data_IF_288431250633
#
_entry.id   IF_288431250633
#
_cell.length_a   1.000
_cell.length_b   1.000
_cell.length_c   1.000
_cell.angle_alpha   90.00
_cell.angle_beta   90.00
_cell.angle_gamma   90.00
#
_symmetry.space_group_name_H-M   'P 1'
#
loop_
_entity.id
_entity.type
_entity.pdbx_description
1 polymer ?
#
# COMPACT_ATOMS: atom_id res chain seq x y z
N UNK A 1 6.33 -9.27 -16.30
CA UNK A 1 6.72 -9.81 -15.28
C UNK A 1 4.93 -10.50 -14.49
N UNK A 2 5.10 -9.93 -13.39
CA UNK A 2 3.84 -9.43 -12.60
C UNK A 2 2.57 -10.17 -13.59
N UNK A 3 1.76 -9.23 -14.91
CA UNK A 3 1.01 -9.39 -15.35
C UNK A 3 1.16 -10.35 -16.39
N UNK A 4 1.77 -10.70 -17.05
CA UNK A 4 2.62 -11.92 -18.08
C UNK A 4 2.10 -13.15 -17.18
N UNK A 5 2.51 -13.58 -15.30
CA UNK A 5 2.40 -14.42 -14.82
C UNK A 5 1.08 -14.78 -14.54
N UNK A 6 0.04 -13.38 -14.51
CA UNK A 6 -1.50 -14.06 -14.50
C UNK A 6 -2.34 -13.80 -15.36
N UNK A 7 -1.56 -13.80 -16.44
CA UNK A 7 -2.42 -13.38 -18.23
C UNK A 7 -2.34 -14.92 -18.43
N UNK A 8 -0.94 -15.80 -18.14
CA UNK A 8 -0.72 -17.14 -18.34
C UNK A 8 -1.78 -18.51 -17.19
N UNK A 9 -1.73 -18.06 -16.44
CA UNK A 9 -2.31 -18.83 -15.15
C UNK A 9 -3.36 -18.18 -15.19
N UNK A 10 -4.06 -17.96 -15.99
CA UNK A 10 -5.77 -17.35 -16.10
C UNK A 10 -6.89 -18.55 -15.52
N UNK A 11 -6.83 -19.47 -16.04
CA UNK A 11 -7.71 -20.98 -16.25
C UNK A 11 -7.15 -21.35 -14.83
N UNK A 12 -5.82 -21.21 -14.74
CA UNK A 12 -5.44 -22.26 -13.20
C UNK A 12 -5.73 -21.68 -12.01
N UNK A 13 -6.43 -22.78 -11.00
CA UNK A 13 -6.50 -22.17 -9.38
C UNK A 13 -5.29 -21.95 -8.86
N UNK A 14 -5.61 -20.83 -7.57
CA UNK A 14 -4.80 -19.91 -6.97
C UNK A 14 -3.92 -20.85 -6.43
N UNK A 15 -2.71 -20.78 -5.82
CA UNK A 15 -2.20 -21.15 -4.53
C UNK A 15 -3.02 -21.64 -3.56
N UNK A 16 -3.36 -20.42 -2.94
CA UNK A 16 -4.16 -20.28 -1.74
C UNK A 16 -5.59 -19.35 -2.29
N UNK A 17 -6.26 -19.46 -1.27
CA UNK A 17 -7.62 -18.55 -1.20
C UNK A 17 -7.32 -17.54 0.12
N UNK A 18 -7.58 -16.28 0.56
CA UNK A 18 -7.73 -14.91 1.50
C UNK A 18 -9.40 -14.56 1.26
N UNK A 19 -10.02 -15.07 2.32
CA UNK A 19 -11.04 -14.44 2.57
C UNK A 19 -11.08 -13.90 3.83
N UNK A 20 -11.23 -12.08 3.51
CA UNK A 20 -11.28 -11.18 4.35
C UNK A 20 -12.60 -11.02 4.69
N UNK A 21 -12.83 -11.30 6.16
CA UNK A 21 -14.34 -10.48 6.77
C UNK A 21 -14.63 -9.45 7.58
N UNK A 22 -15.34 -8.81 7.85
CA UNK A 22 -15.60 -7.81 8.89
C UNK A 22 -14.37 -8.29 9.89
N UNK A 23 -14.83 -9.54 10.80
CA UNK A 23 -14.31 -9.83 12.56
C UNK A 23 -12.80 -10.67 12.57
N UNK A 24 -12.80 -11.44 11.61
CA UNK A 24 -12.04 -12.23 11.23
C UNK A 24 -11.18 -12.64 9.47
N UNK A 25 -10.24 -13.02 9.96
CA UNK A 25 -9.96 -13.65 8.22
C UNK A 25 -9.81 -15.11 8.36
N UNK A 26 -9.79 -15.45 7.04
CA UNK A 26 -9.36 -17.38 6.74
C UNK A 26 -8.81 -17.28 5.69
N UNK A 27 -7.95 -18.88 5.53
CA UNK A 27 -7.23 -18.87 4.53
C UNK A 27 -7.99 -20.44 4.70
N UNK A 28 -7.70 -20.38 2.77
CA UNK A 28 -8.66 -21.60 2.20
C UNK A 28 -10.02 -22.47 2.82
N UNK A 29 -10.52 -21.07 3.23
CA UNK A 29 -11.56 -21.37 4.67
C UNK A 29 -11.76 -22.85 5.36
N UNK A 30 -10.39 -22.52 6.27
CA UNK A 30 -10.13 -22.91 7.46
C UNK A 30 -10.45 -22.57 8.49
N UNK A 31 -9.33 -22.27 9.60
CA UNK A 31 -9.94 -21.85 10.95
C UNK A 31 -9.71 -20.06 10.69
N UNK A 32 -10.38 -19.52 11.77
CA UNK A 32 -10.72 -17.95 11.69
C UNK A 32 -9.77 -17.50 12.23
N UNK A 33 -9.51 -16.62 12.09
CA UNK A 33 -8.18 -15.85 12.39
C UNK A 33 -8.62 -14.44 12.78
N UNK A 34 -8.10 -14.23 13.71
CA UNK A 34 -8.60 -12.08 14.21
C UNK A 34 -7.53 -11.25 13.82
N UNK A 35 -7.69 -10.03 13.32
CA UNK A 35 -6.87 -9.84 12.48
C UNK A 35 -5.87 -9.26 13.83
N UNK A 36 -5.77 -9.10 15.14
CA UNK A 36 -5.00 -8.77 16.13
C UNK A 36 -3.95 -10.28 16.91
N UNK A 37 -4.19 -10.93 15.67
CA UNK A 37 -3.54 -12.25 16.30
C UNK A 37 -1.82 -12.34 15.90
N UNK A 38 -0.73 -13.18 16.33
CA UNK A 38 0.22 -13.40 15.88
C UNK A 38 0.61 -12.96 14.53
N UNK A 39 -0.43 -13.97 13.71
CA UNK A 39 -0.38 -14.16 12.22
C UNK A 39 -0.81 -13.06 11.61
N UNK A 40 -1.06 -12.20 12.00
CA UNK A 40 -1.74 -10.76 11.12
C UNK A 40 -0.78 -10.15 10.46
N UNK A 41 0.44 -10.53 10.66
CA UNK A 41 1.69 -10.48 9.76
C UNK A 41 1.92 -11.00 8.54
N UNK A 42 1.04 -12.43 8.05
CA UNK A 42 0.75 -12.66 7.01
C UNK A 42 0.42 -11.43 5.91
N UNK A 43 -0.75 -11.04 6.62
CA UNK A 43 -1.78 -10.31 5.56
C UNK A 43 -0.52 -8.36 5.73
N UNK A 44 0.36 -8.50 5.96
CA UNK A 44 1.35 -7.47 5.81
C UNK A 44 2.18 -7.89 4.46
N UNK A 45 2.68 -9.07 4.60
CA UNK A 45 3.40 -9.31 3.79
C UNK A 45 2.90 -9.71 1.96
N UNK A 46 1.30 -10.74 2.55
CA UNK A 46 0.52 -10.43 1.31
C UNK A 46 0.16 -9.15 0.71
N UNK A 47 0.07 -8.55 1.41
CA UNK A 47 -0.25 -6.95 1.39
C UNK A 47 1.25 -6.17 0.14
N UNK A 48 2.53 -6.86 0.42
CA UNK A 48 3.46 -6.31 0.17
C UNK A 48 4.00 -7.42 -1.25
N UNK A 49 3.52 -7.93 -1.78
CA UNK A 49 3.28 -8.89 -2.77
C UNK A 49 5.06 -9.75 -2.08
N UNK A 50 4.65 -10.20 -0.73
CA UNK A 50 6.08 -11.21 -0.92
C UNK A 50 5.34 -12.27 -0.10
N UNK A 51 5.96 -13.35 -0.25
CA UNK A 51 6.00 -14.91 -0.13
C UNK A 51 6.35 -14.96 1.88
N UNK A 52 5.28 -15.03 2.46
CA UNK A 52 5.79 -14.91 4.23
C UNK A 52 6.37 -15.86 4.47
N UNK A 53 8.01 -15.53 4.66
CA UNK A 53 9.03 -16.69 5.63
C UNK A 53 8.24 -17.88 6.43
N UNK A 54 7.75 -17.45 7.10
CA UNK A 54 7.46 -18.21 8.67
C UNK A 54 6.55 -19.42 7.56
N UNK A 55 5.88 -19.54 7.01
CA UNK A 55 4.80 -20.11 6.21
C UNK A 55 5.59 -21.14 5.29
N UNK A 56 6.51 -20.88 4.96
CA UNK A 56 7.02 -21.55 3.47
C UNK A 56 6.78 -23.41 4.06
N UNK A 57 7.24 -23.36 5.04
CA UNK A 57 7.15 -25.29 5.24
C UNK A 57 5.64 -25.56 5.87
N UNK A 58 4.79 -24.64 6.21
CA UNK A 58 3.24 -25.22 6.46
C UNK A 58 3.11 -25.24 4.50
N UNK A 59 3.66 -24.46 3.55
CA UNK A 59 2.94 -24.24 2.26
C UNK A 59 3.31 -25.70 1.54
N UNK A 60 4.41 -26.28 1.73
CA UNK A 60 5.14 -27.29 1.00
C UNK A 60 4.79 -28.62 2.00
N UNK A 61 4.19 -28.53 2.96
CA UNK A 61 3.98 -29.78 3.44
C UNK A 61 2.54 -29.71 3.09
N UNK A 62 1.36 -28.78 2.68
CA UNK A 62 -0.25 -28.49 2.20
C UNK A 62 0.09 -28.94 0.79
N UNK A 63 1.64 -29.12 0.58
CA UNK A 63 1.55 -29.28 -1.02
C UNK A 63 0.93 -27.72 -2.02
N UNK A 64 1.06 -26.92 -1.57
CA UNK A 64 0.34 -25.72 -2.45
C UNK A 64 1.58 -25.46 -3.44
N UNK A 65 0.46 -25.20 -4.61
CA UNK A 65 1.50 -24.77 -6.05
C UNK A 65 2.42 -23.73 -6.34
N UNK A 66 2.79 -24.04 -6.30
CA UNK A 66 3.82 -22.83 -7.32
C UNK A 66 4.22 -22.48 -8.32
N UNK A 67 4.29 -21.60 -9.16
CA UNK A 67 3.92 -20.71 -10.46
C UNK A 67 5.49 -20.37 -10.93
N UNK A 68 6.26 -20.90 -11.47
CA UNK A 68 7.64 -20.23 -11.27
C UNK A 68 8.33 -19.46 -10.20
N UNK A 69 8.25 -20.43 -9.36
CA UNK A 69 8.81 -19.55 -7.62
C UNK A 69 7.87 -18.97 -6.79
N UNK A 70 6.90 -18.45 -7.31
CA UNK A 70 5.93 -17.64 -6.98
C UNK A 70 4.37 -17.95 -6.48
N UNK A 71 3.65 -17.74 -5.63
CA UNK A 71 2.44 -18.05 -5.53
C UNK A 71 1.17 -16.89 -5.75
N UNK A 72 0.20 -17.84 -6.51
CA UNK A 72 -0.91 -16.88 -7.04
C UNK A 72 -1.89 -16.69 -5.78
N UNK A 73 -2.47 -15.51 -5.03
CA UNK A 73 -3.25 -15.84 -4.42
C UNK A 73 -4.79 -15.15 -4.95
N UNK A 74 -5.93 -15.68 -4.23
CA UNK A 74 -6.84 -15.15 -3.96
C UNK A 74 -7.39 -14.43 -3.52
N UNK A 75 -7.90 -12.99 -2.98
CA UNK A 75 -7.95 -11.81 -2.04
C UNK A 75 -9.74 -12.50 -2.41
N UNK A 76 -10.46 -13.11 -1.44
CA UNK A 76 -11.88 -12.41 -1.43
C UNK A 76 -12.11 -11.24 -0.05
N UNK A 77 -12.46 -9.87 -0.34
CA UNK A 77 -13.13 -9.09 0.64
C UNK A 77 -14.64 -9.29 0.68
N UNK A 78 -15.47 -9.70 1.79
CA UNK A 78 -16.42 -9.40 2.48
C UNK A 78 -16.74 -8.28 3.33
N UNK A 79 -15.71 -7.02 3.63
CA UNK A 79 -16.09 -6.63 3.73
C UNK A 79 -16.83 -5.39 3.50
N UNK A 80 -17.99 -4.57 3.90
CA UNK A 80 -18.50 -3.79 3.37
C UNK A 80 -17.79 -2.70 3.41
N UNK A 81 -17.97 -1.56 2.24
CA UNK A 81 -17.34 -0.29 1.80
C UNK A 81 -18.15 0.60 2.69
N UNK A 82 -19.00 0.79 3.35
CA UNK A 82 -19.73 1.60 4.61
C UNK A 82 -19.79 0.62 5.91
N UNK A 83 -19.50 0.96 6.92
CA UNK A 83 -19.54 0.56 7.96
C UNK A 83 -21.01 -0.03 8.55
N UNK A 84 -21.90 0.83 7.56
CA UNK A 84 -23.56 0.85 8.34
C UNK A 84 -23.98 -0.47 7.48
N UNK A 85 -23.27 -0.76 6.29
CA UNK A 85 -24.14 -2.40 5.20
C UNK A 85 -23.67 -3.49 6.03
N UNK A 86 -24.53 -4.20 5.46
CA UNK A 86 -24.30 -5.76 6.00
C UNK A 86 -23.38 -6.00 4.83
N UNK A 87 -22.26 -6.98 5.81
CA UNK A 87 -21.26 -8.02 4.68
C UNK A 87 -22.03 -8.84 3.25
N UNK A 88 -20.97 -8.17 2.25
CA UNK A 88 -21.21 -8.58 1.07
C UNK A 88 -21.15 -9.91 1.05
N UNK A 89 -22.61 -10.41 0.47
CA UNK A 89 -22.89 -12.00 -0.18
C UNK A 89 -21.78 -12.32 -1.38
N UNK A 90 -21.70 -11.39 -1.91
CA UNK A 90 -20.25 -11.37 -3.08
C UNK A 90 -19.31 -10.52 -3.14
N UNK A 91 -17.90 -11.64 -2.86
CA UNK A 91 -17.22 -10.57 -2.06
C UNK A 91 -16.36 -10.68 -3.50
N UNK A 92 -15.56 -8.66 -3.09
CA UNK A 92 -14.45 -8.14 -4.03
C UNK A 92 -13.43 -9.20 -4.34
N UNK A 93 -13.24 -10.08 -5.24
CA UNK A 93 -12.07 -10.67 -5.72
C UNK A 93 -11.30 -9.89 -6.52
N UNK A 94 -9.83 -10.11 -5.47
CA UNK A 94 -8.45 -9.40 -6.38
C UNK A 94 -7.71 -11.00 -6.34
N UNK A 95 -6.80 -10.68 -7.12
CA UNK A 95 -5.99 -11.89 -7.86
C UNK A 95 -4.70 -11.02 -7.83
N UNK A 96 -3.30 -11.54 -7.22
CA UNK A 96 -2.38 -11.23 -6.71
C UNK A 96 -0.99 -12.19 -6.46
N UNK A 97 -0.28 -11.66 -7.27
CA UNK A 97 0.85 -12.42 -7.33
C UNK A 97 1.78 -12.24 -6.09
N UNK A 98 2.61 -13.39 -4.96
CA UNK A 98 3.40 -12.96 -4.10
C UNK A 98 4.78 -13.92 -4.71
N UNK A 99 6.06 -12.84 -4.54
CA UNK A 99 7.01 -12.80 -5.05
C UNK A 99 8.36 -13.67 -3.61
N UNK A 100 9.11 -14.57 -4.01
CA UNK A 100 10.00 -14.86 -2.86
C UNK A 100 10.64 -13.40 -2.83
N UNK A 101 11.03 -13.28 -1.50
CA UNK A 101 12.69 -12.56 -0.65
C UNK A 101 13.33 -13.63 -0.23
N UNK A 102 14.69 -12.72 -0.01
CA UNK A 102 15.59 -13.36 0.76
C UNK A 102 15.39 -13.97 1.75
N UNK A 103 14.50 -13.90 2.50
CA UNK A 103 14.21 -14.97 4.14
C UNK A 103 13.72 -16.02 3.43
N UNK A 104 12.73 -15.94 2.32
CA UNK A 104 12.18 -17.39 1.99
C UNK A 104 12.71 -18.30 1.43
N UNK A 105 14.35 -17.84 0.10
CA UNK A 105 14.71 -18.44 -0.54
C UNK A 105 15.79 -19.18 0.80
N UNK A 106 16.18 -18.54 1.96
CA UNK A 106 17.12 -18.72 2.84
C UNK A 106 15.67 -19.78 4.19
N UNK A 107 14.84 -19.91 3.99
CA UNK A 107 13.93 -20.87 4.88
C UNK A 107 14.12 -22.21 4.44
N UNK A 108 13.80 -21.91 2.57
CA UNK A 108 13.93 -23.08 1.54
C UNK A 108 15.07 -24.15 1.62
N UNK A 109 16.15 -23.62 1.74
CA UNK A 109 17.28 -24.15 2.21
C UNK A 109 17.87 -24.94 3.39
N UNK A 110 17.06 -23.99 4.64
CA UNK A 110 17.11 -24.75 5.80
C UNK A 110 16.11 -26.25 5.56
N UNK A 111 15.16 -26.11 4.70
CA UNK A 111 14.44 -27.00 5.06
C UNK A 111 14.51 -28.18 4.19
N UNK A 112 15.58 -27.71 2.84
CA UNK A 112 16.68 -28.43 1.92
C UNK A 112 17.45 -29.43 2.78
N UNK A 113 18.05 -28.69 3.70
CA UNK A 113 19.74 -29.09 4.23
C UNK A 113 18.65 -30.13 5.52
N UNK A 114 17.46 -29.46 6.27
CA UNK A 114 16.81 -30.78 7.08
C UNK A 114 16.07 -31.81 6.61
N UNK A 115 16.07 -31.89 5.34
CA UNK A 115 15.51 -33.61 4.45
C UNK A 115 16.81 -33.79 3.56
N UNK A 116 17.66 -33.42 3.55
CA UNK A 116 18.98 -33.65 2.94
C UNK A 116 19.64 -34.73 4.28
N UNK A 117 20.20 -36.01 3.50
CA UNK A 117 21.05 -36.25 4.51
C UNK A 117 22.16 -36.08 4.42
N UNK A 118 23.13 -35.09 3.61
CA UNK A 118 24.25 -34.20 3.87
C UNK A 118 24.29 -33.29 4.34
N UNK A 119 25.05 -32.92 5.95
CA UNK A 119 24.73 -31.56 5.86
C UNK A 119 25.52 -30.42 5.15
N UNK A 120 24.78 -29.61 4.87
CA UNK A 120 24.77 -28.61 3.70
C UNK A 120 26.30 -27.50 4.45
N UNK A 121 27.11 -27.27 3.57
CA UNK A 121 28.02 -26.60 4.65
C UNK A 121 27.57 -25.06 3.98
N UNK A 122 28.35 -23.87 5.56
CA UNK A 122 27.80 -22.48 4.94
C UNK A 122 28.40 -22.13 3.34
N UNK A 123 29.23 -22.60 2.96
CA UNK A 123 30.03 -22.02 1.85
C UNK A 123 28.70 -23.02 0.15
N UNK A 124 28.49 -24.06 0.51
CA UNK A 124 27.59 -24.70 -0.28
C UNK A 124 26.08 -23.92 -0.18
N UNK A 125 25.78 -23.39 0.79
CA UNK A 125 24.58 -22.94 1.16
C UNK A 125 24.50 -21.71 0.75
N UNK A 126 25.68 -20.59 0.47
CA UNK A 126 25.92 -19.18 -0.23
C UNK A 126 25.86 -19.43 -1.75
N UNK A 127 26.92 -20.62 -1.80
CA UNK A 127 26.88 -20.82 -3.42
C UNK A 127 25.53 -21.05 -3.96
N UNK A 128 24.53 -21.90 -3.43
CA UNK A 128 23.36 -21.98 -4.03
C UNK A 128 22.23 -20.98 -3.55
N UNK A 129 22.33 -20.15 -2.82
CA UNK A 129 21.46 -18.74 -3.18
C UNK A 129 22.24 -18.07 -4.09
N UNK A 130 23.66 -17.89 -4.52
CA UNK A 130 23.79 -17.24 -5.48
C UNK A 130 23.58 -17.92 -7.23
N UNK A 131 23.41 -19.12 -6.88
CA UNK A 131 23.09 -19.28 -8.23
C UNK A 131 21.76 -19.58 -8.29
N UNK A 132 20.87 -19.40 -7.45
CA UNK A 132 19.05 -18.96 -7.46
C UNK A 132 19.11 -17.47 -8.25
N UNK A 133 19.95 -16.64 -7.58
CA UNK A 133 20.04 -15.61 -7.76
C UNK A 133 19.90 -15.05 -9.01
N UNK A 134 21.53 -15.78 -9.25
CA UNK A 134 21.91 -15.61 -10.71
C UNK A 134 20.62 -15.83 -11.93
N UNK A 135 19.97 -16.92 -11.17
CA UNK A 135 19.33 -17.80 -12.50
C UNK A 135 17.87 -16.47 -12.30
N UNK A 136 17.02 -16.57 -11.36
CA UNK A 136 16.06 -16.27 -11.23
C UNK A 136 15.89 -14.49 -11.43
N UNK A 137 17.08 -13.69 -10.94
CA UNK A 137 17.11 -11.99 -11.19
C UNK A 137 16.93 -11.98 -12.65
N UNK A 138 15.75 -10.44 -12.44
CA UNK A 138 15.85 -9.43 -13.52
C UNK A 138 16.76 -9.20 -14.19
N UNK A 139 17.29 -8.92 -15.59
CA UNK A 139 18.15 -8.30 -16.05
C UNK A 139 18.49 -7.22 -15.63
N UNK A 140 19.81 -7.22 -15.02
CA UNK A 140 20.19 -6.03 -14.20
C UNK A 140 21.01 -4.52 -15.36
N UNK A 141 20.26 -3.31 -15.41
CA UNK A 141 20.27 -2.73 -16.23
C UNK A 141 22.26 -1.91 -15.39
N UNK A 142 23.41 -2.40 -16.24
CA UNK A 142 24.28 -1.92 -15.62
C UNK A 142 25.23 -0.77 -16.63
N UNK A 143 24.52 -0.29 -16.73
CA UNK A 143 24.52 0.83 -17.73
C UNK A 143 23.54 2.78 -17.15
N UNK A 144 23.67 3.01 -16.17
CA UNK A 144 23.12 3.93 -15.83
C UNK A 144 23.57 5.45 -16.90
N UNK A 145 21.90 5.48 -17.49
CA UNK A 145 22.16 6.76 -18.34
C UNK A 145 21.17 7.53 -17.45
N UNK A 146 21.49 9.18 -17.57
CA UNK A 146 20.49 9.78 -16.47
C UNK A 146 19.21 10.55 -17.23
N UNK A 147 19.76 10.09 -18.16
CA UNK A 147 17.98 10.66 -19.21
C UNK A 147 17.26 9.14 -19.07
N UNK A 148 17.56 7.97 -19.27
CA UNK A 148 17.05 6.75 -18.32
C UNK A 148 16.34 6.69 -17.55
N UNK A 149 16.95 6.90 -16.74
CA UNK A 149 16.45 7.40 -14.80
C UNK A 149 15.47 8.53 -15.10
N UNK A 150 15.54 9.47 -15.49
CA UNK A 150 14.41 10.81 -15.57
C UNK A 150 13.51 10.04 -15.80
N UNK A 151 13.27 9.49 -17.43
CA UNK A 151 12.44 8.77 -17.76
C UNK A 151 11.85 7.99 -16.88
N UNK A 152 12.53 6.78 -16.46
CA UNK A 152 11.85 5.68 -15.68
C UNK A 152 11.23 6.43 -14.56
N UNK A 153 11.88 7.16 -13.27
CA UNK A 153 11.25 7.62 -12.33
C UNK A 153 9.71 8.36 -13.03
N UNK A 154 9.79 9.75 -13.85
CA UNK A 154 8.73 9.62 -14.71
C UNK A 154 7.45 9.17 -14.65
N UNK A 155 8.05 7.84 -15.55
CA UNK A 155 6.82 6.74 -15.81
C UNK A 155 6.43 6.36 -14.26
N UNK A 156 7.43 5.85 -13.63
CA UNK A 156 7.21 5.47 -12.61
C UNK A 156 6.25 5.85 -11.40
N UNK A 157 6.38 7.18 -11.42
CA UNK A 157 5.67 8.12 -11.02
C UNK A 157 4.21 7.85 -11.44
N UNK A 158 4.08 7.80 -12.45
CA UNK A 158 2.74 7.97 -13.48
C UNK A 158 1.99 6.48 -13.51
N UNK A 159 2.61 5.57 -13.32
CA UNK A 159 2.05 4.25 -13.82
C UNK A 159 2.23 3.51 -12.07
N UNK A 160 2.77 3.74 -11.11
CA UNK A 160 3.16 2.61 -9.63
C UNK A 160 1.18 3.62 -9.39
N UNK A 161 0.23 2.24 -9.15
CA UNK A 161 -0.70 2.65 -8.33
C UNK A 161 -0.33 2.94 -6.94
N UNK A 162 -0.84 3.83 -6.36
CA UNK A 162 -0.88 4.04 -4.57
C UNK A 162 -0.82 2.74 -4.23
N UNK A 163 -0.07 2.50 -2.77
CA UNK A 163 0.36 0.88 -2.12
C UNK A 163 -1.52 1.11 -1.93
N UNK A 164 -1.41 -0.41 -2.24
CA UNK A 164 -3.20 -0.68 -1.81
C UNK A 164 -3.31 -0.61 -0.36
N UNK A 165 -4.53 -0.28 0.44
CA UNK A 165 -5.05 0.12 1.75
C UNK A 165 -4.55 -0.91 2.43
N UNK A 166 -4.11 -0.61 3.95
CA UNK A 166 -4.03 -1.89 5.02
C UNK A 166 -4.79 -2.98 5.19
N UNK A 167 -4.74 -4.09 5.23
CA UNK A 167 -5.83 -5.35 4.64
C UNK A 167 -6.33 -5.86 6.46
N UNK A 168 -5.15 -4.63 7.25
CA UNK A 168 -6.00 -4.34 8.70
C UNK A 168 -6.80 -3.23 8.89
N UNK A 169 -7.43 -3.88 10.07
CA UNK A 169 -9.45 -3.01 10.01
C UNK A 169 -8.88 -1.59 11.00
N UNK A 170 -7.78 -1.08 10.74
CA UNK A 170 -7.27 0.53 11.05
C UNK A 170 -7.52 1.12 9.56
N UNK A 171 -8.11 1.18 8.46
CA UNK A 171 -8.22 2.17 7.47
C UNK A 171 -9.65 2.81 7.00
N UNK A 172 -10.44 2.19 7.72
CA UNK A 172 -12.18 2.79 8.07
C UNK A 172 -12.15 3.78 8.67
N UNK A 173 -11.42 3.71 10.07
CA UNK A 173 -11.92 5.16 10.93
C UNK A 173 -10.59 5.77 11.52
N UNK A 174 -9.88 5.23 11.21
CA UNK A 174 -8.63 6.02 11.71
C UNK A 174 -7.82 6.94 10.43
N UNK A 175 -8.10 6.13 9.20
CA UNK A 175 -7.70 6.80 7.88
C UNK A 175 -9.23 7.94 7.59
N UNK A 176 -9.82 7.79 8.14
CA UNK A 176 -11.07 8.66 7.64
C UNK A 176 -10.74 9.49 8.67
N UNK A 177 -10.76 9.91 9.40
CA UNK A 177 -10.46 10.57 10.87
C UNK A 177 -9.29 11.75 10.54
N UNK A 178 -7.98 10.61 10.17
CA UNK A 178 -6.70 11.63 9.92
C UNK A 178 -6.75 12.29 8.54
N UNK A 179 -7.55 11.48 7.33
CA UNK A 179 -7.56 11.98 5.75
C UNK A 179 -8.39 13.34 6.28
N UNK A 180 -9.94 13.67 6.76
CA UNK A 180 -10.28 14.36 7.56
C UNK A 180 -9.60 15.54 7.95
N UNK A 181 -8.46 15.10 9.04
CA UNK A 181 -7.45 15.87 9.77
C UNK A 181 -6.78 16.41 8.75
N UNK A 182 -6.11 15.99 8.01
CA UNK A 182 -5.12 16.45 6.42
C UNK A 182 -5.81 17.10 5.44
N UNK A 183 -7.00 16.92 5.20
CA UNK A 183 -7.93 18.02 4.54
C UNK A 183 -7.76 18.58 4.63
N UNK A 184 -8.54 19.25 6.61
CA UNK A 184 -8.62 20.69 7.10
C UNK A 184 -7.45 21.07 7.39
N UNK A 185 -6.37 20.02 7.40
CA UNK A 185 -5.09 21.08 8.01
C UNK A 185 -4.44 21.55 6.43
N UNK A 186 -4.46 21.06 5.38
CA UNK A 186 -4.19 21.77 3.75
C UNK A 186 -5.29 22.85 3.36
N UNK A 187 -6.61 22.69 3.99
CA UNK A 187 -7.78 23.61 3.64
C UNK A 187 -6.87 24.93 4.84
N UNK A 188 -6.33 24.86 5.54
CA UNK A 188 -6.05 25.76 6.85
C UNK A 188 -5.05 26.47 6.10
N UNK A 189 -3.72 25.68 5.82
CA UNK A 189 -2.41 26.14 5.07
C UNK A 189 -2.96 26.90 3.49
N UNK A 190 -4.12 26.15 3.19
CA UNK A 190 -4.35 27.41 1.85
C UNK A 190 -5.13 28.57 1.74
N UNK A 191 -5.91 28.73 3.03
CA UNK A 191 -6.82 30.18 3.75
C UNK A 191 -5.46 31.22 4.03
N UNK A 192 -4.11 30.72 4.39
CA UNK A 192 -3.33 31.26 4.85
C UNK A 192 -2.43 31.90 3.51
N UNK A 193 -2.94 31.62 2.36
CA UNK A 193 -2.15 31.67 1.51
C UNK A 193 -2.87 32.32 0.02
N UNK A 194 -4.10 33.04 0.79
CA UNK A 194 -5.25 33.39 -0.13
C UNK A 194 -5.14 34.92 0.47
N UNK A 195 -4.88 35.95 -1.01
CA UNK A 195 -4.14 36.86 -1.29
C UNK A 195 -5.47 38.13 -0.52
N UNK A 196 -4.82 38.49 0.59
CA UNK A 196 -5.97 39.40 1.02
C UNK A 196 -6.30 41.17 0.43
N UNK A 197 -7.80 40.39 0.08
CA UNK A 197 -8.33 41.78 -0.81
C UNK A 197 -7.76 43.34 -0.11
N UNK A 198 -7.26 44.06 -1.30
CA UNK A 198 -6.85 45.64 -0.88
C UNK A 198 -8.21 46.26 -0.65
N UNK A 199 -7.52 46.73 0.96
CA UNK A 199 -8.46 47.57 1.66
C UNK A 199 -8.91 48.90 0.51
N UNK A 200 -10.03 49.05 1.01
CA UNK A 200 -11.00 50.20 0.32
C UNK A 200 -10.34 51.96 1.07
N UNK A 201 -9.72 52.26 0.48
CA UNK A 201 -9.54 53.81 0.90
C UNK A 201 -10.29 54.52 1.85
N UNK A 202 -10.48 54.89 2.98
CA UNK A 202 -10.79 55.76 3.56
C UNK A 202 -11.15 57.32 2.88
N UNK A 203 -12.23 57.42 2.58
CA UNK A 203 -12.89 58.73 2.17
C UNK A 203 -12.68 59.93 3.08
N UNK A 204 -11.65 60.65 2.46
CA UNK A 204 -11.24 62.09 3.46
C UNK A 204 -12.64 63.05 3.25
N UNK A 205 -13.03 63.42 4.69
CA UNK A 205 -14.66 64.04 4.63
C UNK A 205 -13.73 65.55 4.82
N UNK A 206 -13.93 66.71 4.09
CA UNK A 206 -13.96 68.01 4.02
C UNK A 206 -14.52 68.46 5.36
N UNK A 207 -14.51 69.14 6.25
CA UNK A 207 -15.03 70.05 7.07
C UNK A 207 -14.88 71.66 6.25
N UNK A 208 -16.55 71.92 6.15
CA UNK A 208 -16.70 73.67 5.81
C UNK A 208 -16.37 74.28 7.31
N UNK A 209 -15.55 74.93 7.07
CA UNK A 209 -15.21 76.88 7.81
C UNK A 209 -16.49 77.80 7.74
N UNK A 210 -17.24 77.75 8.92
CA UNK A 210 -18.04 78.63 9.09
C UNK A 210 -17.28 79.95 9.86
N UNK A 211 -17.48 80.57 8.90
CA UNK A 211 -17.13 81.92 8.89
C UNK A 211 -18.01 83.00 9.97
N UNK A 212 -18.32 83.24 11.27
CA UNK A 212 -19.47 84.23 11.87
C UNK A 212 -18.34 85.70 11.45
N UNK A 213 -19.41 86.40 11.10
CA UNK A 213 -19.30 87.87 9.75
C UNK A 213 -20.83 88.38 10.76
N UNK A 214 -21.52 88.76 11.44
CA UNK A 214 -21.59 90.56 11.68
C UNK A 214 -21.99 91.33 12.80
N UNK A 215 -21.43 92.40 12.38
CA UNK A 215 -20.80 93.54 13.84
C UNK A 215 -22.33 94.93 13.24
N UNK A 216 -22.63 95.34 14.57
CA UNK A 216 -23.90 96.86 15.01
C UNK A 216 -24.81 96.75 14.11
N UNK A 217 -25.72 97.49 14.53
CA UNK A 217 -25.93 98.46 15.93
C UNK A 217 -27.36 98.74 15.92
N UNK A 218 -27.93 99.27 17.15
CA UNK A 218 -29.13 100.91 16.94
C UNK A 218 -29.75 100.68 18.36
N UNK A 219 -30.68 101.42 19.24
CA UNK A 219 -29.64 102.66 19.47
C UNK A 219 -29.56 102.62 21.12
#
# INVERSE_FOLDING_TARGET
FHQELLERNKSEPPSFIVQLHPEYWTLNSGSRFLYNNQYATFLDDVRAHRIPADFVEVFRESGVRYFEGCLIVDLLDYRPLKPTEPALETPERTREVLHPNSETIWADLCLISANSATILTDLQALEVEARILLATSAPLCLDPNPHLTRIANNVLRITTPPAPPSLKRKASTLDVEKDEAEKARKEKIMSFMAPSSPRASKQCVSFPIHVISAHISRP
#
